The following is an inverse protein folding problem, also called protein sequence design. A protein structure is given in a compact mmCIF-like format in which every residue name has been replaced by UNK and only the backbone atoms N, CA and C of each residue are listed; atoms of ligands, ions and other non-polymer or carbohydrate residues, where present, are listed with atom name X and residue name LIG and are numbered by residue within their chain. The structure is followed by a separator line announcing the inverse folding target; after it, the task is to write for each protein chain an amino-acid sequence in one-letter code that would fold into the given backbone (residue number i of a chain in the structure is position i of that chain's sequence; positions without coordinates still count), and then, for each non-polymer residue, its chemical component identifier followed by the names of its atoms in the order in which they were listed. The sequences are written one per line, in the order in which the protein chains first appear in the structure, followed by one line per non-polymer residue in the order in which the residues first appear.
data_IF_402605677853
#
_entry.id   IF_402605677853
#
_cell.length_a   1.000
_cell.length_b   1.000
_cell.length_c   1.000
_cell.angle_alpha   90.00
_cell.angle_beta   90.00
_cell.angle_gamma   90.00
#
_symmetry.space_group_name_H-M   'P 1'
#
loop_
_entity.id
_entity.type
_entity.pdbx_description
1 polymer ?
#
# COMPACT_ATOMS: atom_id res chain seq x y z
N UNK A 1 33.79 44.10 -60.11
CA UNK A 1 33.49 43.73 -61.62
C UNK A 1 33.33 42.35 -60.42
N UNK A 2 32.22 41.54 -60.39
CA UNK A 2 32.24 40.10 -59.39
C UNK A 2 30.54 40.45 -58.92
N UNK A 3 29.93 40.07 -59.47
CA UNK A 3 28.43 39.99 -59.12
C UNK A 3 28.60 38.56 -59.06
N UNK A 4 28.62 37.65 -57.65
CA UNK A 4 28.20 36.27 -57.54
C UNK A 4 26.84 35.92 -57.90
N UNK A 5 26.52 34.96 -59.10
CA UNK A 5 25.02 34.48 -58.90
C UNK A 5 24.44 34.01 -58.31
N UNK A 6 22.98 34.26 -58.22
CA UNK A 6 22.07 33.58 -57.49
C UNK A 6 21.72 32.24 -58.27
N UNK A 7 22.26 31.30 -57.23
CA UNK A 7 21.84 29.71 -57.25
C UNK A 7 20.12 29.70 -57.10
N UNK A 8 19.08 29.03 -57.95
CA UNK A 8 17.97 28.47 -58.24
C UNK A 8 17.84 27.40 -58.09
N UNK A 9 17.66 26.73 -56.33
CA UNK A 9 17.66 25.66 -55.89
C UNK A 9 15.98 25.12 -56.55
N UNK A 10 15.92 24.38 -57.45
CA UNK A 10 14.82 23.95 -57.55
C UNK A 10 14.41 22.68 -57.02
N UNK A 11 13.80 22.72 -55.89
CA UNK A 11 12.63 22.12 -54.64
C UNK A 11 11.49 21.72 -54.75
N UNK A 12 11.54 20.64 -56.12
CA UNK A 12 10.63 19.71 -56.37
C UNK A 12 9.60 19.07 -54.85
N UNK A 13 8.72 19.65 -54.16
CA UNK A 13 8.14 18.67 -53.31
C UNK A 13 7.45 18.43 -53.87
N UNK A 14 7.48 16.67 -54.10
CA UNK A 14 6.42 15.75 -54.06
C UNK A 14 5.07 16.36 -53.35
N UNK A 15 3.66 16.17 -54.52
CA UNK A 15 2.66 15.91 -53.63
C UNK A 15 2.22 14.77 -52.39
N UNK A 16 1.99 15.06 -51.19
CA UNK A 16 1.51 14.13 -50.31
C UNK A 16 -0.40 14.48 -50.41
N UNK A 17 -0.83 13.55 -50.75
CA UNK A 17 -2.00 14.22 -50.40
C UNK A 17 -2.78 14.24 -49.52
N UNK A 18 -4.22 15.09 -49.86
CA UNK A 18 -5.09 15.24 -48.60
C UNK A 18 -5.34 14.01 -48.00
N UNK A 19 -5.29 13.55 -46.79
CA UNK A 19 -6.12 12.79 -45.78
C UNK A 19 -7.25 13.72 -45.02
N UNK A 20 -8.22 13.38 -45.71
CA UNK A 20 -9.90 13.46 -44.99
C UNK A 20 -9.80 12.80 -43.75
N UNK A 21 -9.75 13.48 -42.92
CA UNK A 21 -10.16 13.34 -41.73
C UNK A 21 -11.43 12.37 -41.76
N UNK A 22 -12.35 12.05 -42.08
CA UNK A 22 -13.42 11.86 -42.47
C UNK A 22 -14.21 11.24 -40.94
N UNK A 23 -15.42 12.09 -41.12
CA UNK A 23 -15.97 12.90 -40.14
C UNK A 23 -17.18 11.90 -39.44
N UNK A 24 -16.52 10.77 -38.67
CA UNK A 24 -17.08 9.65 -37.53
C UNK A 24 -16.89 9.88 -36.23
N UNK A 25 -17.11 10.95 -35.35
CA UNK A 25 -16.65 10.68 -34.31
C UNK A 25 -17.98 9.83 -33.79
N UNK A 26 -17.41 8.54 -33.06
CA UNK A 26 -18.59 7.91 -32.39
C UNK A 26 -19.25 8.71 -31.41
N UNK A 27 -20.71 8.67 -31.37
CA UNK A 27 -21.68 9.61 -30.69
C UNK A 27 -21.64 8.58 -29.58
N UNK A 28 -21.67 9.43 -27.81
CA UNK A 28 -21.30 9.11 -26.88
C UNK A 28 -22.52 8.35 -26.39
N UNK A 29 -22.61 6.96 -25.66
CA UNK A 29 -23.79 6.52 -25.86
C UNK A 29 -24.47 7.65 -24.46
N UNK A 30 -26.31 7.51 -24.64
CA UNK A 30 -26.74 8.06 -23.95
C UNK A 30 -26.47 8.01 -22.62
N UNK A 31 -26.95 8.75 -21.59
CA UNK A 31 -26.67 8.80 -20.58
C UNK A 31 -27.32 7.56 -19.70
N UNK A 32 -28.31 6.94 -20.01
CA UNK A 32 -29.34 6.39 -19.32
C UNK A 32 -28.62 4.58 -19.81
N UNK A 33 -27.80 4.49 -20.71
CA UNK A 33 -26.69 3.55 -20.68
C UNK A 33 -25.55 3.38 -19.92
N UNK A 34 -25.32 4.21 -19.47
CA UNK A 34 -24.37 4.66 -18.40
C UNK A 34 -24.56 4.03 -16.72
N UNK A 35 -25.81 3.96 -16.76
CA UNK A 35 -26.22 3.29 -15.31
C UNK A 35 -26.71 2.04 -15.44
N UNK A 36 -26.43 1.01 -15.90
CA UNK A 36 -27.02 0.03 -16.14
C UNK A 36 -25.48 -1.47 -15.91
N UNK A 37 -24.80 -0.87 -15.97
CA UNK A 37 -23.52 -1.81 -15.82
C UNK A 37 -23.22 -2.20 -14.67
N UNK A 38 -24.19 -3.14 -14.21
CA UNK A 38 -24.09 -4.05 -13.07
C UNK A 38 -22.61 -4.14 -12.86
N UNK A 39 -22.03 -4.33 -12.07
CA UNK A 39 -20.28 -4.18 -11.94
C UNK A 39 -19.94 -5.65 -12.41
N UNK A 40 -19.37 -5.51 -13.40
CA UNK A 40 -18.77 -7.31 -14.36
C UNK A 40 -17.87 -7.27 -13.75
N UNK A 41 -18.19 -8.49 -13.18
CA UNK A 41 -16.88 -9.35 -11.88
C UNK A 41 -15.69 -9.59 -13.49
N UNK A 42 -14.93 -9.30 -13.23
CA UNK A 42 -13.70 -9.12 -14.01
C UNK A 42 -13.34 -10.57 -14.79
N UNK A 43 -13.03 -10.96 -15.87
CA UNK A 43 -13.22 -12.54 -16.24
C UNK A 43 -11.95 -13.07 -15.69
N UNK A 44 -10.70 -12.34 -15.32
CA UNK A 44 -9.49 -13.11 -15.23
C UNK A 44 -9.65 -13.04 -13.44
N UNK A 45 -10.48 -12.75 -12.55
CA UNK A 45 -10.84 -13.08 -11.10
C UNK A 45 -11.12 -14.66 -11.12
N UNK A 46 -11.61 -15.15 -12.23
CA UNK A 46 -11.49 -16.43 -12.05
C UNK A 46 -10.25 -17.86 -12.48
N UNK A 47 -9.11 -16.90 -12.94
CA UNK A 47 -8.34 -17.62 -14.01
C UNK A 47 -7.68 -18.61 -12.89
N UNK A 48 -7.44 -19.56 -12.99
CA UNK A 48 -6.17 -20.31 -12.15
C UNK A 48 -4.67 -19.65 -12.10
N UNK A 49 -4.29 -18.55 -12.51
CA UNK A 49 -3.19 -17.96 -12.33
C UNK A 49 -3.16 -17.00 -11.60
N UNK A 50 -4.17 -15.75 -11.79
CA UNK A 50 -5.18 -15.36 -10.44
C UNK A 50 -4.89 -16.52 -9.02
N UNK A 51 -5.77 -17.32 -9.19
CA UNK A 51 -5.62 -17.74 -8.07
C UNK A 51 -4.59 -18.15 -7.04
N UNK A 52 -3.31 -18.87 -7.73
CA UNK A 52 -2.04 -19.21 -7.51
C UNK A 52 -1.05 -17.82 -6.76
N UNK A 53 -1.41 -16.90 -7.92
CA UNK A 53 -0.86 -15.45 -7.89
C UNK A 53 -1.53 -14.43 -5.98
N UNK A 54 -2.97 -15.04 -6.13
CA UNK A 54 -3.35 -14.72 -4.70
C UNK A 54 -3.11 -15.01 -3.89
N UNK A 55 -2.71 -16.87 -3.70
CA UNK A 55 -2.46 -17.91 -2.98
C UNK A 55 -0.61 -17.25 -2.45
N UNK A 56 0.14 -17.28 -3.30
CA UNK A 56 1.21 -16.58 -3.09
C UNK A 56 1.80 -15.47 -2.16
N UNK A 57 0.80 -14.44 -2.68
CA UNK A 57 0.23 -12.61 -2.02
C UNK A 57 0.12 -13.09 -0.74
N UNK A 58 -0.95 -14.15 0.00
CA UNK A 58 -1.60 -14.56 1.21
C UNK A 58 -0.04 -14.98 1.86
N UNK A 59 0.59 -16.14 1.42
CA UNK A 59 1.83 -16.79 2.22
C UNK A 59 2.62 -15.73 2.17
N UNK A 60 3.10 -15.16 1.72
CA UNK A 60 3.98 -14.28 1.64
C UNK A 60 3.73 -13.04 2.70
N UNK A 61 2.50 -12.48 3.15
CA UNK A 61 2.22 -11.68 3.66
C UNK A 61 2.12 -12.63 4.97
N UNK A 62 2.30 -13.67 5.68
CA UNK A 62 2.00 -14.43 6.43
C UNK A 62 0.66 -14.82 7.27
N UNK A 63 -0.66 -15.15 6.06
CA UNK A 63 -2.38 -14.55 6.09
C UNK A 63 -2.59 -13.59 7.28
N UNK A 64 -1.81 -12.45 7.37
CA UNK A 64 -1.71 -11.19 8.10
C UNK A 64 -1.97 -10.18 7.38
N UNK A 65 -3.17 -9.43 7.66
CA UNK A 65 -3.92 -8.04 6.98
C UNK A 65 -1.97 -7.00 7.38
N UNK A 66 -1.93 -6.86 6.42
CA UNK A 66 -0.54 -5.82 6.45
C UNK A 66 -0.74 -4.62 6.92
N UNK A 67 -1.99 -4.42 7.43
CA UNK A 67 -2.48 -2.87 7.72
C UNK A 67 -2.44 -2.75 9.26
N UNK A 68 -3.18 -3.87 9.73
CA UNK A 68 -3.60 -4.83 11.22
C UNK A 68 -3.34 -5.63 11.62
N UNK A 69 -2.14 -6.65 10.87
CA UNK A 69 -2.08 -7.93 12.02
C UNK A 69 -2.75 -9.19 12.06
N UNK A 70 -4.25 -8.95 11.87
CA UNK A 70 -5.73 -9.71 11.77
C UNK A 70 -5.37 -10.99 10.76
N UNK A 71 -5.94 -12.08 11.07
CA UNK A 71 -6.04 -13.14 10.35
C UNK A 71 -7.46 -13.32 9.59
N UNK A 72 -8.13 -12.85 10.52
CA UNK A 72 -9.74 -12.93 10.36
C UNK A 72 -10.08 -12.08 8.38
N UNK A 73 -10.82 -12.30 7.91
CA UNK A 73 -11.62 -12.41 6.62
C UNK A 73 -10.59 -11.89 5.67
N UNK A 74 -10.04 -12.11 5.14
CA UNK A 74 -8.42 -11.58 4.36
C UNK A 74 -8.64 -11.83 3.32
N UNK A 75 -8.39 -10.25 2.21
CA UNK A 75 -8.69 -10.52 0.76
C UNK A 75 -7.55 -10.03 0.08
N UNK A 76 -7.17 -10.17 -0.96
CA UNK A 76 -6.20 -9.64 -1.71
C UNK A 76 -6.46 -8.56 -2.48
N UNK A 77 -5.93 -7.09 -1.76
CA UNK A 77 -6.31 -6.11 -2.69
C UNK A 77 -4.87 -5.26 -3.49
N UNK A 78 -5.27 -4.77 -4.68
CA UNK A 78 -4.29 -3.55 -5.45
C UNK A 78 -3.90 -2.80 -4.37
N UNK A 79 -2.51 -2.80 -4.30
CA UNK A 79 -2.23 -1.58 -3.91
C UNK A 79 -2.54 0.08 -4.53
N UNK A 80 -2.39 0.21 -6.05
CA UNK A 80 -2.77 0.66 -7.03
C UNK A 80 -4.14 0.18 -7.72
N UNK A 81 -4.95 0.63 -7.25
CA UNK A 81 -6.14 0.29 -7.75
C UNK A 81 -6.08 0.31 -9.39
N UNK A 82 -6.85 -1.07 -9.97
CA UNK A 82 -7.20 -1.49 -11.41
C UNK A 82 -7.67 0.30 -12.62
N UNK A 83 -8.41 0.92 -11.87
CA UNK A 83 -9.04 1.78 -11.66
C UNK A 83 -8.01 2.85 -12.17
N UNK A 84 -7.02 3.49 -11.29
CA UNK A 84 -6.21 4.41 -11.53
C UNK A 84 -4.81 4.09 -12.20
N UNK A 85 -4.70 2.52 -12.71
CA UNK A 85 -4.19 2.17 -13.65
C UNK A 85 -3.03 0.96 -13.22
N UNK A 86 -3.29 0.67 -11.76
CA UNK A 86 -2.69 -0.58 -11.14
C UNK A 86 -2.69 -1.60 -12.17
N UNK A 87 -1.12 -2.21 -12.06
CA UNK A 87 -1.46 -3.47 -12.78
C UNK A 87 -1.91 -4.57 -12.05
N UNK A 88 -2.72 -5.40 -12.84
CA UNK A 88 -3.66 -6.60 -11.68
C UNK A 88 -2.96 -7.81 -11.95
N UNK A 89 -1.78 -7.63 -12.11
CA UNK A 89 -0.39 -9.57 -12.19
C UNK A 89 0.31 -9.02 -11.17
N UNK A 90 0.69 -7.71 -11.15
CA UNK A 90 2.26 -7.59 -10.76
C UNK A 90 1.74 -7.73 -9.03
N UNK A 91 2.45 -8.64 -8.41
CA UNK A 91 2.39 -9.31 -6.97
C UNK A 91 3.04 -8.15 -6.11
N UNK A 92 4.03 -6.90 -6.45
CA UNK A 92 4.54 -6.14 -5.77
C UNK A 92 2.77 -4.84 -5.63
N UNK A 93 2.18 -4.39 -6.33
CA UNK A 93 1.06 -4.16 -6.59
C UNK A 93 -0.03 -5.00 -5.87
N UNK A 94 -0.06 -5.77 -5.15
CA UNK A 94 -1.00 -6.73 -4.20
C UNK A 94 -0.22 -6.58 -3.00
N UNK A 95 -1.44 -6.50 -1.92
CA UNK A 95 -1.19 -6.73 -0.69
C UNK A 95 -2.71 -7.50 -0.06
N UNK A 96 -2.40 -8.23 1.51
CA UNK A 96 -3.18 -8.56 2.47
C UNK A 96 -4.03 -7.85 3.00
N UNK A 97 -5.17 -7.75 2.82
CA UNK A 97 -5.92 -6.71 4.37
C UNK A 97 -7.44 -7.75 4.38
N UNK A 98 -7.73 -6.91 6.14
CA UNK A 98 -9.07 -7.99 6.21
C UNK A 98 -10.05 -7.10 5.91
N UNK A 99 -11.55 -7.81 5.61
CA UNK A 99 -12.69 -6.59 5.26
C UNK A 99 -12.65 -4.87 5.65
N UNK A 100 -12.23 -5.49 6.74
CA UNK A 100 -12.41 -3.72 7.72
C UNK A 100 -11.27 -2.69 6.76
N UNK A 101 -9.76 -3.40 6.72
CA UNK A 101 -9.09 -2.53 6.59
C UNK A 101 -9.36 -1.88 5.07
N UNK A 102 -9.60 -2.94 4.05
CA UNK A 102 -10.08 -2.82 2.71
C UNK A 102 -11.02 -1.75 2.75
N UNK A 103 -12.28 -1.84 3.33
CA UNK A 103 -13.20 -1.05 3.18
C UNK A 103 -12.57 0.51 3.60
N UNK A 104 -12.27 0.35 4.62
CA UNK A 104 -11.67 1.91 4.98
C UNK A 104 -10.18 2.60 3.94
N UNK A 105 -9.81 1.80 3.04
CA UNK A 105 -8.91 1.72 1.90
C UNK A 105 -10.06 2.37 0.61
N UNK A 106 -11.27 1.59 0.15
CA UNK A 106 -11.77 1.81 -0.85
C UNK A 106 -12.59 2.94 -0.34
N UNK A 107 -13.04 3.42 0.71
CA UNK A 107 -13.81 4.93 0.87
C UNK A 107 -12.79 5.66 0.59
N UNK A 108 -11.43 5.86 1.30
CA UNK A 108 -10.18 6.71 0.89
C UNK A 108 -10.34 6.93 -0.56
N UNK A 109 -9.98 5.98 -1.26
CA UNK A 109 -9.91 6.27 -2.49
C UNK A 109 -11.13 6.47 -3.53
N UNK A 110 -12.37 6.13 -3.16
CA UNK A 110 -13.71 6.56 -3.45
C UNK A 110 -13.65 8.30 -3.20
N UNK A 111 -13.32 8.74 -2.04
CA UNK A 111 -13.59 10.25 -1.37
C UNK A 111 -12.26 10.70 -2.24
N UNK A 112 -11.15 10.39 -2.41
CA UNK A 112 -10.24 11.15 -3.21
C UNK A 112 -10.37 11.33 -4.63
N UNK A 113 -10.94 10.12 -5.23
CA UNK A 113 -11.55 10.39 -6.56
C UNK A 113 -12.34 11.17 -7.33
N UNK A 114 -13.69 11.26 -5.80
CA UNK A 114 -14.47 12.49 -5.78
C UNK A 114 -14.26 13.43 -5.94
N UNK A 115 -13.13 13.86 -4.89
CA UNK A 115 -12.41 14.92 -5.23
C UNK A 115 -11.58 15.74 -5.95
N UNK A 116 -11.27 14.37 -6.67
CA UNK A 116 -10.41 15.04 -8.40
C UNK A 116 -11.16 15.26 -9.11
N UNK A 117 -12.79 14.71 -9.16
CA UNK A 117 -13.78 15.21 -10.26
C UNK A 117 -14.06 16.42 -9.91
N UNK A 118 -14.56 16.52 -8.25
CA UNK A 118 -14.77 18.16 -8.50
C UNK A 118 -14.02 19.06 -8.36
N UNK A 119 -12.95 18.91 -8.59
CA UNK A 119 -11.53 19.44 -8.47
C UNK A 119 -11.82 20.36 -10.55
N UNK A 120 -11.35 18.86 -11.02
CA UNK A 120 -11.51 19.23 -12.68
C UNK A 120 -12.86 19.79 -13.12
N UNK A 121 -13.87 19.24 -12.74
CA UNK A 121 -14.68 20.20 -12.98
C UNK A 121 -15.27 21.73 -12.58
N UNK A 122 -14.40 21.91 -11.20
CA UNK A 122 -14.27 23.59 -11.11
C UNK A 122 -12.94 24.52 -11.74
N UNK A 123 -12.05 24.05 -12.14
CA UNK A 123 -11.07 24.14 -13.34
C UNK A 123 -11.80 24.56 -14.31
N UNK A 124 -11.96 23.63 -14.96
CA UNK A 124 -13.41 23.82 -16.00
C UNK A 124 -14.25 24.40 -16.00
N UNK A 125 -15.18 24.77 -15.56
CA UNK A 125 -15.74 25.74 -15.27
C UNK A 125 -15.56 27.14 -14.80
N UNK A 126 -14.27 27.27 -14.44
CA UNK A 126 -13.37 28.55 -14.13
C UNK A 126 -12.73 29.00 -15.35
N UNK A 127 -12.42 27.67 -15.89
CA UNK A 127 -11.74 28.15 -17.64
C UNK A 127 -12.91 29.03 -18.67
N UNK A 128 -14.04 28.71 -18.40
CA UNK A 128 -14.97 28.74 -19.25
C UNK A 128 -15.34 30.66 -19.04
N UNK A 129 -14.93 30.93 -17.75
CA UNK A 129 -15.47 32.03 -17.28
C UNK A 129 -14.54 33.31 -17.49
N UNK A 130 -13.30 32.98 -17.98
CA UNK A 130 -12.04 33.98 -18.12
C UNK A 130 -12.48 34.33 -19.64
N UNK A 131 -12.39 35.86 -19.77
CA UNK A 131 -12.67 36.65 -20.96
C UNK A 131 -11.24 35.97 -21.92
N UNK A 132 -12.11 35.81 -23.25
CA UNK A 132 -11.41 35.26 -24.50
C UNK A 132 -10.69 35.97 -24.92
N UNK A 133 -9.81 37.09 -24.51
CA UNK A 133 -9.10 38.84 -25.14
C UNK A 133 -7.75 38.38 -24.80
N UNK A 134 -7.16 37.80 -24.23
CA UNK A 134 -5.82 37.88 -23.62
C UNK A 134 -5.10 36.38 -23.26
N UNK A 135 -4.17 36.07 -24.31
CA UNK A 135 -3.59 34.94 -24.82
C UNK A 135 -2.35 34.24 -24.21
N UNK A 136 -2.08 35.52 -23.65
CA UNK A 136 -0.29 35.33 -22.59
C UNK A 136 -0.66 35.00 -21.40
N UNK A 137 -1.16 35.76 -21.12
CA UNK A 137 -1.91 35.67 -19.30
C UNK A 137 -2.67 34.11 -19.00
N UNK A 138 -3.34 33.88 -20.07
CA UNK A 138 -4.02 32.32 -20.09
C UNK A 138 -2.92 31.53 -19.54
N UNK A 139 -1.61 31.27 -20.88
CA UNK A 139 -0.46 30.32 -20.52
C UNK A 139 0.19 30.53 -19.07
N UNK A 140 0.18 31.97 -18.70
CA UNK A 140 1.36 31.90 -17.10
C UNK A 140 0.06 31.72 -16.34
N UNK A 141 -0.87 32.03 -16.40
CA UNK A 141 -2.30 31.44 -15.38
C UNK A 141 -2.40 30.19 -15.76
N UNK A 142 -2.40 29.67 -16.48
CA UNK A 142 -2.16 28.00 -16.29
C UNK A 142 -1.11 27.47 -15.42
N UNK A 143 0.24 28.13 -15.93
CA UNK A 143 1.23 27.37 -15.64
C UNK A 143 1.84 27.85 -14.17
N UNK A 144 1.01 28.50 -13.51
CA UNK A 144 0.73 29.27 -12.29
C UNK A 144 -0.10 28.11 -11.29
N UNK A 145 -1.29 28.14 -11.89
CA UNK A 145 -1.94 27.39 -11.53
C UNK A 145 -2.26 25.89 -11.29
N UNK A 146 -1.00 25.07 -12.62
CA UNK A 146 0.05 23.89 -12.55
C UNK A 146 0.66 23.94 -11.42
N UNK A 147 1.44 24.91 -11.23
CA UNK A 147 2.53 25.06 -10.72
C UNK A 147 1.87 25.11 -8.42
N UNK A 148 0.90 25.88 -8.47
CA UNK A 148 0.25 25.50 -7.19
C UNK A 148 -0.35 24.27 -7.33
N UNK A 149 -0.84 23.17 -8.22
CA UNK A 149 -1.65 21.61 -7.60
C UNK A 149 -0.35 21.10 -8.02
N UNK A 150 0.74 21.47 -8.45
CA UNK A 150 2.04 20.18 -8.17
C UNK A 150 2.22 20.62 -7.00
N UNK A 151 2.32 21.36 -6.26
CA UNK A 151 3.19 22.06 -4.95
C UNK A 151 2.02 21.30 -3.70
N UNK A 152 0.51 21.59 -3.88
CA UNK A 152 -0.55 20.83 -3.16
C UNK A 152 -0.85 19.90 -2.66
N UNK A 153 0.19 18.90 -4.17
CA UNK A 153 0.00 17.68 -4.07
C UNK A 153 1.15 16.97 -3.38
N UNK A 154 2.70 17.68 -3.55
CA UNK A 154 3.66 17.50 -3.03
C UNK A 154 3.42 17.49 -1.72
N UNK A 155 3.15 18.91 -1.36
CA UNK A 155 2.74 19.11 0.26
C UNK A 155 1.68 17.57 0.99
N UNK A 156 0.34 17.71 0.43
CA UNK A 156 0.07 16.08 0.82
C UNK A 156 0.47 15.05 0.62
N UNK A 157 1.26 14.81 0.04
CA UNK A 157 1.87 13.54 -0.45
C UNK A 157 3.28 13.57 0.90
N UNK A 158 3.86 14.71 1.26
CA UNK A 158 4.46 14.82 2.24
C UNK A 158 3.90 14.46 3.67
N UNK A 159 3.03 15.04 3.73
CA UNK A 159 2.29 15.25 5.10
C UNK A 159 1.49 13.50 5.47
N UNK A 160 1.60 13.04 4.39
CA UNK A 160 0.69 11.50 4.07
C UNK A 160 1.99 10.31 4.55
N UNK A 161 2.85 10.47 3.88
CA UNK A 161 4.69 10.09 4.35
C UNK A 161 4.67 10.18 5.98
N UNK A 162 4.44 11.62 6.18
CA UNK A 162 4.98 11.71 7.64
C UNK A 162 3.71 11.70 8.79
N UNK A 163 2.75 11.05 7.97
CA UNK A 163 1.69 10.44 9.12
C UNK A 163 1.73 8.89 8.82
N UNK A 164 2.58 8.35 8.32
CA UNK A 164 2.65 7.20 7.80
C UNK A 164 4.22 6.71 8.57
N UNK A 165 4.97 7.52 8.67
CA UNK A 165 6.39 7.22 9.81
C UNK A 165 6.01 7.64 11.42
N UNK A 166 4.99 8.49 11.71
CA UNK A 166 4.52 8.42 12.71
C UNK A 166 3.86 7.20 13.44
N UNK A 167 2.86 6.73 12.80
CA UNK A 167 2.20 5.67 12.72
C UNK A 167 3.64 4.51 12.68
N UNK A 168 4.43 4.15 12.01
CA UNK A 168 5.38 2.60 11.71
C UNK A 168 6.10 3.39 13.24
N UNK A 169 6.73 4.46 13.63
CA UNK A 169 7.27 4.93 15.35
C UNK A 169 6.01 4.17 16.05
N UNK A 170 5.14 4.50 16.16
CA UNK A 170 4.31 3.97 17.63
C UNK A 170 4.45 3.13 17.56
N UNK A 171 4.04 1.87 16.70
CA UNK A 171 4.09 0.53 16.14
C UNK A 171 5.91 0.36 17.13
N UNK A 172 6.40 0.33 15.82
CA UNK A 172 8.09 0.49 17.11
C UNK A 172 8.07 0.16 18.38
N UNK A 173 7.32 1.63 19.11
CA UNK A 173 7.59 1.73 20.25
C UNK A 173 6.99 0.71 21.25
N UNK A 174 5.47 0.40 20.89
CA UNK A 174 4.81 -0.75 21.19
C UNK A 174 5.71 -2.07 21.14
N UNK A 175 6.15 -2.33 20.04
CA UNK A 175 6.55 -3.31 20.52
C UNK A 175 8.28 -3.62 20.57
N UNK A 176 8.68 -3.03 21.36
CA UNK A 176 10.00 -2.63 21.96
C UNK A 176 9.25 -2.33 23.53
N UNK A 177 8.00 -2.10 24.34
CA UNK A 177 7.53 -2.13 25.43
C UNK A 177 7.41 -3.68 25.30
N UNK A 178 6.41 -4.23 24.57
CA UNK A 178 6.08 -5.59 24.85
C UNK A 178 7.39 -6.75 24.78
N UNK A 179 8.65 -5.88 24.40
CA UNK A 179 9.93 -7.05 24.72
C UNK A 179 10.76 -6.58 25.52
N UNK A 180 10.28 -5.58 26.35
CA UNK A 180 11.35 -5.15 27.50
C UNK A 180 10.26 -5.87 28.73
N UNK A 181 8.58 -5.98 28.43
CA UNK A 181 7.74 -6.47 29.34
C UNK A 181 8.47 -8.36 29.44
N UNK A 182 8.63 -8.66 27.96
CA UNK A 182 8.92 -10.35 27.92
C UNK A 182 9.98 -10.50 28.58
N UNK A 183 11.23 -9.55 28.10
CA UNK A 183 12.39 -10.23 29.03
C UNK A 183 12.64 -10.00 30.39
N UNK A 184 11.67 -8.79 31.52
CA UNK A 184 11.20 -8.84 32.80
C UNK A 184 10.95 -10.11 33.13
N UNK A 185 9.89 -10.43 32.51
CA UNK A 185 9.13 -12.12 32.56
C UNK A 185 10.05 -13.09 32.53
N UNK A 186 10.75 -12.94 31.56
CA UNK A 186 11.81 -14.03 31.78
C UNK A 186 13.02 -14.22 32.97
N UNK A 187 13.08 -12.98 33.20
CA UNK A 187 14.16 -12.80 34.57
C UNK A 187 14.11 -12.90 35.96
N UNK A 188 12.51 -12.88 35.93
CA UNK A 188 11.70 -13.08 36.86
C UNK A 188 11.43 -14.83 37.42
N UNK A 189 11.44 -15.21 36.19
CA UNK A 189 11.14 -16.80 35.83
C UNK A 189 12.31 -17.01 36.20
N UNK A 190 13.38 -16.58 35.91
CA UNK A 190 14.91 -17.30 36.29
C UNK A 190 15.08 -17.24 37.59
N UNK A 191 14.30 -15.95 38.31
CA UNK A 191 14.83 -15.71 39.33
C UNK A 191 14.10 -16.51 40.52
N UNK A 192 12.70 -17.05 39.96
CA UNK A 192 11.72 -17.73 40.52
C UNK A 192 12.50 -19.06 40.48
N UNK A 193 13.06 -19.46 39.49
CA UNK A 193 13.83 -21.11 39.28
C UNK A 193 14.90 -21.24 40.08
N UNK A 194 15.34 -20.02 40.28
CA UNK A 194 17.22 -20.16 41.50
C UNK A 194 16.62 -20.32 42.46
N UNK A 195 15.38 -19.38 43.27
CA UNK A 195 14.92 -19.23 44.35
C UNK A 195 14.15 -20.91 44.68
N UNK A 196 13.48 -21.31 43.72
CA UNK A 196 13.11 -22.86 44.57
C UNK A 196 14.28 -23.67 44.18
N UNK A 197 15.70 -23.64 43.51
CA UNK A 197 16.47 -24.47 43.84
C UNK A 197 17.01 -24.45 45.02
N UNK A 198 17.39 -22.93 46.07
CA UNK A 198 18.20 -22.68 46.85
C UNK A 198 17.13 -23.20 48.02
N UNK A 199 15.91 -23.12 47.51
CA UNK A 199 14.83 -23.18 49.10
C UNK A 199 14.94 -24.57 49.25
N UNK A 200 15.31 -25.38 48.03
CA UNK A 200 15.49 -27.01 48.42
C UNK A 200 16.28 -27.75 49.03
N UNK A 201 16.27 -27.92 50.01
CA UNK A 201 17.19 -28.04 50.87
C UNK A 201 16.68 -29.64 50.95
N UNK A 202 17.71 -31.08 50.54
CA UNK A 202 17.02 -32.01 50.52
C UNK A 202 16.81 -33.18 49.97
N UNK A 203 17.62 -33.28 48.45
CA UNK A 203 17.80 -34.49 47.80
C UNK A 203 18.93 -35.05 48.34
N UNK A 204 19.39 -34.08 48.73
CA UNK A 204 21.27 -35.03 49.37
C UNK A 204 21.13 -35.19 50.71
N UNK A 205 20.51 -34.35 51.32
CA UNK A 205 20.40 -34.71 53.00
C UNK A 205 19.20 -35.52 53.22
N UNK A 206 18.41 -35.77 52.61
CA UNK A 206 17.16 -36.66 52.87
C UNK A 206 17.78 -38.63 52.38
N UNK A 207 18.19 -38.65 50.92
CA UNK A 207 19.56 -39.30 50.76
C UNK A 207 20.04 -39.80 52.25
N UNK A 208 21.08 -38.61 52.24
CA UNK A 208 22.18 -38.97 53.21
C UNK A 208 21.64 -39.46 54.31
N UNK A 209 20.28 -39.23 54.80
CA UNK A 209 19.86 -39.51 56.23
C UNK A 209 19.30 -41.20 56.18
N UNK A 210 18.65 -41.31 54.97
CA UNK A 210 18.76 -42.60 54.34
C UNK A 210 19.73 -43.63 53.89
N UNK A 211 20.73 -43.17 53.67
CA UNK A 211 22.18 -44.02 53.38
C UNK A 211 22.24 -44.64 55.07
N UNK A 212 22.61 -43.23 55.99
CA UNK A 212 23.23 -43.69 57.57
C UNK A 212 22.03 -44.40 58.33
N UNK A 213 20.44 -44.32 58.04
CA UNK A 213 19.85 -45.02 58.53
C UNK A 213 19.52 -46.52 58.16
N UNK A 214 20.39 -46.94 56.80
CA UNK A 214 20.27 -48.37 56.44
C UNK A 214 21.56 -48.66 56.65
N UNK A 215 22.51 -48.18 56.82
CA UNK A 215 23.91 -48.41 57.12
C UNK A 215 23.74 -48.95 59.02
N UNK A 216 23.10 -47.74 59.78
CA UNK A 216 22.99 -48.15 60.99
C UNK A 216 22.36 -49.95 61.46
N UNK A 217 21.32 -49.93 60.14
CA UNK A 217 20.53 -51.42 60.50
C UNK A 217 21.38 -52.65 59.76
N UNK A 218 22.04 -52.55 59.22
CA UNK A 218 22.89 -53.07 58.82
C UNK A 218 24.51 -53.64 59.65
N UNK A 219 24.68 -53.12 60.68
CA UNK A 219 25.41 -52.99 61.65
C UNK A 219 24.50 -53.58 63.13
N UNK A 220 23.69 -53.84 63.41
CA UNK A 220 22.91 -54.31 63.86
C UNK A 220 22.61 -55.63 64.12
N UNK A 221 22.68 -56.31 62.90
CA UNK A 221 22.12 -57.72 62.85
C UNK A 221 23.43 -58.67 63.16
N UNK A 222 23.30 -59.61 64.44
CA UNK A 222 24.57 -60.35 64.79
C UNK A 222 24.55 -61.51 63.35
#
# INVERSE_FOLDING_TARGET
MGQRPRQQETNSHSAHGDHVWDSARPQSPPATAIMAAAKRRRPWYEDPDWRELRASVLRSDYDRCRKCGSQDELEVDHIVPIADGGDPWDSDNLQTLCRRCHRAKTGAEASGRAARRRAVRTYRAACELLPADYPEDRRRLRHHLAKQVSQQISEAHQEQEAKRKRAVARDQDRVAEQERERQAAREARAAAAAQVVAESPTRSRRRARWWSKRRSRRQASP
#
